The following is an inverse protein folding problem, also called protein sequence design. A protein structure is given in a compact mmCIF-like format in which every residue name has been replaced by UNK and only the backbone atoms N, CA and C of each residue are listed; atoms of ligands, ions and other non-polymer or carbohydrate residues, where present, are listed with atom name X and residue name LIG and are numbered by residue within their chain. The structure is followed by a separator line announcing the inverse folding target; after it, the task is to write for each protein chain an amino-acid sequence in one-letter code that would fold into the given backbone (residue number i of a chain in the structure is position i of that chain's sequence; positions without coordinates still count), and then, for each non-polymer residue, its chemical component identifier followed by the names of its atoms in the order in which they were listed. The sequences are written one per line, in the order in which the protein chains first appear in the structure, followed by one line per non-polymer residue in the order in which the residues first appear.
data_IF_090183713080
#
_entry.id   IF_090183713080
#
_cell.length_a   1.000
_cell.length_b   1.000
_cell.length_c   1.000
_cell.angle_alpha   90.00
_cell.angle_beta   90.00
_cell.angle_gamma   90.00
#
_symmetry.space_group_name_H-M   'P 1'
#
loop_
_entity.id
_entity.type
_entity.pdbx_description
1 polymer ?
#
# COMPACT_ATOMS: atom_id res chain seq x y z
N UNK A 1 -10.18 3.06 4.70
CA UNK A 1 -10.42 2.06 6.10
C UNK A 1 -10.01 0.81 6.02
N UNK A 2 -10.33 -0.31 4.74
CA UNK A 2 -10.48 -1.66 4.69
C UNK A 2 -8.93 -2.28 4.09
N UNK A 3 -8.21 -0.69 3.23
CA UNK A 3 -7.45 -0.80 2.37
C UNK A 3 -6.18 -1.07 3.33
N UNK A 4 -5.97 0.20 4.58
CA UNK A 4 -4.98 0.30 5.31
C UNK A 4 -5.12 -0.54 6.30
N UNK A 5 -5.82 -1.63 6.75
CA UNK A 5 -5.84 -2.61 7.37
C UNK A 5 -5.49 -3.77 6.58
N UNK A 6 -5.52 -4.29 5.11
CA UNK A 6 -4.90 -4.95 4.29
C UNK A 6 -3.72 -4.78 4.45
N UNK A 7 -2.94 -3.56 3.77
CA UNK A 7 -1.88 -2.62 3.71
C UNK A 7 -1.23 -3.08 5.18
N UNK A 8 -1.58 -2.96 6.21
CA UNK A 8 -0.98 -3.23 7.55
C UNK A 8 -0.89 -4.80 7.98
N UNK A 9 -2.01 -5.58 7.30
CA UNK A 9 -1.72 -6.80 7.53
C UNK A 9 -0.36 -7.73 6.61
N UNK A 10 -0.04 -6.78 5.97
CA UNK A 10 0.41 -7.45 5.13
C UNK A 10 2.02 -6.85 5.00
N UNK A 11 2.38 -5.73 5.62
CA UNK A 11 3.61 -5.05 6.04
C UNK A 11 4.79 -5.84 6.31
N UNK A 12 5.43 -6.11 6.16
CA UNK A 12 7.05 -6.67 5.48
C UNK A 12 6.41 -8.38 5.70
N UNK A 13 5.74 -8.59 5.48
CA UNK A 13 6.31 -9.96 5.18
C UNK A 13 6.95 -10.74 4.28
N UNK A 14 6.74 -11.96 4.33
CA UNK A 14 7.52 -13.12 3.85
C UNK A 14 7.46 -12.46 2.10
N UNK A 15 8.57 -12.80 0.74
CA UNK A 15 7.87 -12.45 -0.43
C UNK A 15 6.62 -13.22 -0.63
N UNK A 16 5.83 -12.68 -1.58
CA UNK A 16 4.43 -13.00 -1.92
C UNK A 16 4.06 -12.90 -3.27
N UNK A 17 2.76 -12.85 -3.37
CA UNK A 17 1.71 -11.85 -3.98
C UNK A 17 0.94 -10.93 -3.13
N UNK A 18 1.56 -9.97 -2.72
CA UNK A 18 0.90 -9.18 -1.38
C UNK A 18 0.08 -8.12 -2.37
N UNK A 19 -1.56 -8.22 -2.31
CA UNK A 19 -2.57 -7.17 -2.86
C UNK A 19 -1.87 -5.68 -2.91
N UNK A 20 -1.57 -5.10 -1.50
CA UNK A 20 -1.07 -3.80 -1.33
C UNK A 20 0.68 -3.57 -1.65
N UNK A 21 1.24 -4.29 -2.33
CA UNK A 21 2.65 -4.08 -3.47
C UNK A 21 1.82 -3.17 -4.12
N UNK A 22 1.67 -2.18 -4.47
CA UNK A 22 1.45 -0.86 -4.96
C UNK A 22 2.32 0.10 -5.64
N UNK A 23 3.58 0.25 -5.04
CA UNK A 23 4.74 0.83 -5.15
C UNK A 23 6.10 -0.15 -5.46
N UNK A 24 6.76 0.35 -6.05
CA UNK A 24 6.37 0.54 -7.49
C UNK A 24 5.74 0.16 -8.41
N UNK A 25 5.42 1.23 -9.24
CA UNK A 25 4.41 0.85 -10.55
C UNK A 25 4.82 -0.91 -10.76
N UNK A 26 4.05 -1.90 -10.33
CA UNK A 26 4.43 -3.42 -10.85
C UNK A 26 4.87 -3.93 -9.65
N UNK A 27 4.89 -3.47 -8.88
CA UNK A 27 5.27 -3.94 -7.26
C UNK A 27 6.70 -4.36 -7.36
N UNK A 28 6.87 -4.52 -5.82
CA UNK A 28 8.84 -4.71 -5.52
C UNK A 28 8.86 -6.06 -4.91
N UNK A 29 7.56 -7.04 -4.49
CA UNK A 29 7.08 -8.24 -3.59
C UNK A 29 7.20 -7.67 -2.10
N UNK A 30 7.33 -6.41 -1.50
CA UNK A 30 7.30 -5.95 -0.71
C UNK A 30 6.43 -4.49 -0.26
N UNK A 31 5.10 -5.22 1.00
CA UNK A 31 4.70 -4.08 1.46
C UNK A 31 5.56 -3.33 2.43
N UNK A 32 6.04 -2.08 2.16
CA UNK A 32 6.44 -0.80 3.02
C UNK A 32 6.30 0.29 2.58
N UNK A 33 6.64 1.32 2.97
CA UNK A 33 7.10 2.42 3.12
C UNK A 33 6.51 3.47 2.41
N UNK A 34 6.96 2.85 0.88
CA UNK A 34 6.56 3.42 -0.74
C UNK A 34 4.95 2.85 -1.01
N UNK A 35 4.72 1.70 -0.26
CA UNK A 35 2.98 1.49 -0.60
C UNK A 35 1.81 2.39 -0.31
N UNK A 36 3.02 2.61 1.68
CA UNK A 36 1.72 3.56 2.38
C UNK A 36 1.77 4.88 1.95
N UNK A 37 3.39 5.57 1.21
CA UNK A 37 3.13 6.58 0.73
C UNK A 37 1.95 7.12 -0.59
N UNK A 38 1.78 6.01 -1.48
CA UNK A 38 1.18 5.89 -2.31
C UNK A 38 -0.49 6.13 -2.04
N UNK A 39 -0.54 5.03 -0.87
CA UNK A 39 -1.93 4.58 -0.06
C UNK A 39 -2.85 6.25 0.29
N UNK A 40 -1.46 6.86 1.04
CA UNK A 40 -1.56 8.17 1.80
C UNK A 40 -2.14 9.85 0.73
N UNK A 41 -1.20 9.29 -0.44
CA UNK A 41 -1.36 10.57 -1.38
C UNK A 41 -2.70 10.23 -1.79
N UNK A 42 -3.53 8.85 -2.39
CA UNK A 42 -4.71 9.19 -2.86
C UNK A 42 -5.71 9.47 -2.10
N UNK A 43 -5.99 8.87 -0.72
CA UNK A 43 -7.01 9.36 0.32
C UNK A 43 -6.83 10.47 0.19
N UNK A 44 -5.69 11.50 0.33
CA UNK A 44 -5.73 12.80 0.64
C UNK A 44 -6.17 13.84 -0.60
N UNK A 45 -5.88 13.29 -1.46
CA UNK A 45 -6.74 13.33 -3.64
C UNK A 45 -7.99 13.43 -3.03
N UNK A 46 -8.69 12.18 -2.62
CA UNK A 46 -9.90 12.08 -2.38
C UNK A 46 -10.39 12.34 -1.39
N UNK A 47 -10.39 13.17 -0.65
CA UNK A 47 -10.34 14.27 0.64
C UNK A 47 -10.30 15.43 0.24
N UNK A 48 -10.22 15.85 -0.67
CA UNK A 48 -9.70 17.46 -0.98
C UNK A 48 -11.40 17.59 -1.92
N UNK A 49 -11.80 18.54 -1.95
CA UNK A 49 -13.43 19.11 -2.22
C UNK A 49 -12.78 19.51 -3.62
#
# INVERSE_FOLDING_TARGET
LVDFAILAEQWLEEPGDPSADIAPAGGDNTVNLLDLEVLAEHWLEDSLP
#
